data_IF_448890739214
#
_entry.id   IF_448890739214
#
_cell.length_a   1.000
_cell.length_b   1.000
_cell.length_c   1.000
_cell.angle_alpha   90.00
_cell.angle_beta   90.00
_cell.angle_gamma   90.00
#
_symmetry.space_group_name_H-M   'P 1'
#
loop_
_entity.id
_entity.type
_entity.pdbx_description
1 polymer ?
#
# COMPACT_ATOMS: atom_id res chain seq x y z
N UNK A 1 -43.13 46.99 -11.72
CA UNK A 1 -42.96 45.33 -11.42
C UNK A 1 -41.99 44.82 -11.54
N UNK A 2 -40.96 44.86 -10.32
CA UNK A 2 -39.92 43.95 -10.27
C UNK A 2 -39.28 44.04 -9.16
N UNK A 3 -40.08 43.44 -8.22
CA UNK A 3 -40.23 42.86 -6.64
C UNK A 3 -40.18 40.97 -6.72
N UNK A 4 -40.81 40.32 -8.06
CA UNK A 4 -40.89 39.51 -7.81
C UNK A 4 -39.59 38.58 -8.09
N UNK A 5 -38.71 38.85 -9.03
CA UNK A 5 -37.80 38.04 -9.21
C UNK A 5 -36.66 37.95 -8.52
N UNK A 6 -36.49 38.62 -7.60
CA UNK A 6 -35.14 38.64 -6.10
C UNK A 6 -35.68 37.89 -5.44
N UNK A 7 -37.31 37.43 -4.77
CA UNK A 7 -37.57 36.51 -4.06
C UNK A 7 -37.57 35.10 -4.52
N UNK A 8 -37.89 34.74 -5.53
CA UNK A 8 -37.73 33.55 -6.16
C UNK A 8 -36.41 32.99 -6.40
N UNK A 9 -35.13 33.73 -6.58
CA UNK A 9 -34.29 33.68 -6.68
C UNK A 9 -33.79 33.30 -5.11
N UNK A 10 -33.46 33.79 -4.49
CA UNK A 10 -33.24 33.64 -2.87
C UNK A 10 -33.80 32.49 -2.47
N UNK A 11 -35.20 31.98 -2.77
CA UNK A 11 -36.24 30.59 -2.43
C UNK A 11 -35.35 29.73 -3.22
N UNK A 12 -34.80 29.24 -4.46
CA UNK A 12 -33.87 28.63 -4.99
C UNK A 12 -32.71 28.02 -4.34
N UNK A 13 -32.10 29.17 -3.68
CA UNK A 13 -30.30 28.59 -3.22
C UNK A 13 -30.97 28.57 -1.74
N UNK A 14 -31.58 28.24 -0.86
CA UNK A 14 -32.17 28.15 0.04
C UNK A 14 -32.61 26.23 -0.04
N UNK A 15 -33.15 26.05 -0.94
CA UNK A 15 -33.60 24.93 -0.92
C UNK A 15 -32.74 23.77 -1.67
N UNK A 16 -31.57 24.83 -2.21
CA UNK A 16 -30.38 23.77 -3.11
C UNK A 16 -29.00 23.16 -2.50
N UNK A 17 -29.43 23.27 -1.15
CA UNK A 17 -28.03 23.31 -0.05
C UNK A 17 -28.26 22.14 1.11
N UNK A 18 -28.85 21.31 0.81
CA UNK A 18 -28.28 19.51 1.58
C UNK A 18 -28.72 18.69 0.82
N UNK A 19 -27.18 18.37 0.19
CA UNK A 19 -26.70 16.83 -0.13
C UNK A 19 -25.16 16.88 -0.74
N UNK A 20 -25.04 17.68 0.67
CA UNK A 20 -23.60 16.70 0.61
C UNK A 20 -24.17 15.40 1.37
N UNK A 21 -23.71 14.35 0.17
CA UNK A 21 -23.20 13.19 0.62
C UNK A 21 -21.99 12.96 1.56
N UNK A 22 -22.41 13.35 2.74
CA UNK A 22 -21.19 12.60 3.70
C UNK A 22 -20.77 11.42 3.12
N UNK A 23 -19.46 11.32 3.18
CA UNK A 23 -18.41 10.40 2.74
C UNK A 23 -18.58 10.36 4.23
N UNK A 24 -19.42 9.43 4.84
CA UNK A 24 -19.91 8.57 5.72
C UNK A 24 -18.87 7.38 5.90
N UNK A 25 -17.70 7.32 7.18
CA UNK A 25 -16.80 6.83 6.48
C UNK A 25 -17.38 5.08 7.32
N UNK A 26 -18.21 4.07 6.35
CA UNK A 26 -19.22 3.24 6.60
C UNK A 26 -17.78 1.82 7.49
N UNK A 27 -16.91 2.32 7.48
CA UNK A 27 -15.63 0.93 8.19
C UNK A 27 -16.52 0.16 9.66
N UNK A 28 -16.82 1.38 10.23
CA UNK A 28 -17.48 0.63 11.62
C UNK A 28 -19.11 -0.25 11.05
N UNK A 29 -19.83 0.45 10.12
CA UNK A 29 -20.75 -0.13 10.08
C UNK A 29 -20.68 -1.76 9.22
N UNK A 30 -19.49 -1.67 8.30
CA UNK A 30 -18.78 -2.76 8.04
C UNK A 30 -18.48 -3.87 8.89
N UNK A 31 -17.70 -3.45 9.89
CA UNK A 31 -17.18 -3.99 11.09
C UNK A 31 -18.33 -4.39 11.21
N UNK A 32 -19.25 -4.23 12.33
CA UNK A 32 -20.41 -4.37 13.14
C UNK A 32 -21.11 -5.11 12.47
N UNK A 33 -21.20 -5.19 10.64
CA UNK A 33 -21.99 -6.21 10.27
C UNK A 33 -21.03 -7.79 9.91
N UNK A 34 -19.82 -7.18 9.72
CA UNK A 34 -18.90 -8.59 10.09
C UNK A 34 -18.86 -9.71 11.54
N UNK A 35 -19.21 -8.16 12.22
CA UNK A 35 -18.98 -8.79 13.73
C UNK A 35 -20.37 -9.72 13.80
N UNK A 36 -21.73 -9.27 13.29
CA UNK A 36 -22.76 -10.03 13.82
C UNK A 36 -23.65 -10.68 12.61
N UNK A 37 -22.61 -10.69 11.27
CA UNK A 37 -23.04 -11.99 10.51
C UNK A 37 -22.92 -12.85 10.94
N UNK A 38 -22.08 -13.90 11.93
CA UNK A 38 -22.06 -15.24 12.12
C UNK A 38 -21.70 -15.82 11.47
N UNK A 39 -20.73 -15.35 9.95
CA UNK A 39 -20.43 -16.51 9.34
C UNK A 39 -19.08 -17.32 9.69
N UNK A 40 -19.35 -18.26 10.03
CA UNK A 40 -18.53 -19.34 9.70
C UNK A 40 -17.87 -19.59 8.89
N UNK A 41 -16.34 -18.82 8.79
CA UNK A 41 -15.73 -19.05 7.66
C UNK A 41 -15.01 -20.52 7.83
N UNK A 42 -15.41 -21.55 8.09
CA UNK A 42 -14.70 -22.83 7.81
C UNK A 42 -13.67 -22.93 6.95
N UNK A 43 -12.77 -22.30 6.61
CA UNK A 43 -11.37 -22.60 6.19
C UNK A 43 -10.31 -21.97 6.59
N UNK A 44 -9.61 -22.42 7.43
CA UNK A 44 -8.31 -22.33 8.20
C UNK A 44 -8.87 -23.45 9.80
N UNK A 45 -8.27 -24.57 9.33
CA UNK A 45 -8.42 -25.41 10.97
C UNK A 45 -6.35 -25.35 11.49
N UNK A 46 -6.16 -23.69 10.83
CA UNK A 46 -4.96 -23.96 11.47
C UNK A 46 -4.74 -22.10 11.37
N UNK A 47 -5.73 -21.08 11.76
CA UNK A 47 -5.81 -19.86 11.66
C UNK A 47 -6.33 -19.68 13.23
N UNK A 48 -5.05 -19.70 14.50
CA UNK A 48 -5.78 -19.30 15.57
C UNK A 48 -6.93 -18.12 15.51
N UNK A 49 -8.01 -18.15 16.00
CA UNK A 49 -8.95 -17.56 16.59
C UNK A 49 -8.60 -16.49 17.13
N UNK A 50 -8.93 -15.12 16.70
CA UNK A 50 -8.30 -13.79 17.23
C UNK A 50 -8.20 -13.43 18.42
N UNK A 51 -7.39 -14.57 19.24
CA UNK A 51 -6.65 -14.67 20.63
C UNK A 51 -6.82 -13.18 21.35
N UNK A 52 -8.08 -12.49 22.25
CA UNK A 52 -7.96 -11.64 22.55
C UNK A 52 -6.76 -11.44 23.44
N UNK A 53 -5.51 -10.88 23.16
CA UNK A 53 -4.53 -10.96 24.26
C UNK A 53 -4.60 -10.05 25.56
N UNK A 54 -4.21 -10.81 25.85
CA UNK A 54 -4.23 -10.26 27.81
C UNK A 54 -3.09 -9.00 27.91
N UNK A 55 -3.40 -7.82 28.82
CA UNK A 55 -3.05 -6.63 28.87
C UNK A 55 -1.19 -7.17 29.36
N UNK A 56 -0.70 -7.99 29.65
CA UNK A 56 0.40 -8.47 29.60
C UNK A 56 1.13 -9.21 28.46
N UNK A 57 0.45 -9.63 27.83
CA UNK A 57 0.93 -10.22 26.12
C UNK A 57 0.70 -9.24 25.43
N UNK A 58 -0.13 -7.92 25.31
CA UNK A 58 0.00 -7.10 24.41
C UNK A 58 0.76 -5.88 24.85
N UNK A 59 1.69 -5.98 25.77
CA UNK A 59 2.74 -5.08 26.33
C UNK A 59 3.80 -5.65 25.39
N UNK A 60 3.93 -7.31 24.56
CA UNK A 60 4.85 -7.82 23.91
C UNK A 60 4.91 -7.09 22.65
N UNK A 61 3.62 -6.69 22.14
CA UNK A 61 3.59 -5.91 21.05
C UNK A 61 4.12 -4.40 21.01
N UNK A 62 4.71 -3.96 19.77
CA UNK A 62 5.13 -2.35 19.74
C UNK A 62 4.67 -2.18 18.33
N UNK A 63 4.86 -0.65 17.90
CA UNK A 63 4.41 -0.12 16.60
C UNK A 63 5.61 -1.11 15.22
N UNK A 64 4.97 -1.69 14.58
CA UNK A 64 5.73 -2.61 13.23
C UNK A 64 6.90 -2.07 12.71
N UNK A 65 8.12 -2.38 12.46
CA UNK A 65 8.61 -1.75 11.60
C UNK A 65 9.48 -2.09 10.47
N UNK A 66 9.08 -1.72 9.16
CA UNK A 66 9.32 -2.16 8.05
C UNK A 66 10.36 -0.90 7.71
N UNK A 67 11.61 -1.95 7.32
CA UNK A 67 12.93 -1.62 6.22
C UNK A 67 12.23 -1.74 4.87
N UNK A 68 12.59 -0.65 4.04
CA UNK A 68 12.52 -0.24 3.19
C UNK A 68 13.12 -0.39 2.22
N UNK A 69 13.47 -1.74 1.04
CA UNK A 69 14.53 -1.30 -0.06
C UNK A 69 14.63 -1.49 -1.01
N UNK A 70 15.35 0.06 -1.74
CA UNK A 70 15.07 0.72 -3.14
C UNK A 70 16.18 0.02 -3.81
N UNK A 71 16.84 -0.87 -3.40
CA UNK A 71 17.79 -1.47 -4.80
C UNK A 71 17.37 -1.39 -6.25
N UNK A 72 16.06 -1.59 -6.04
CA UNK A 72 15.37 -1.91 -7.90
C UNK A 72 15.46 -0.51 -8.21
N UNK A 73 15.33 0.59 -7.24
CA UNK A 73 15.03 1.59 -7.93
C UNK A 73 16.78 2.43 -8.59
N UNK A 74 17.67 1.85 -8.39
CA UNK A 74 19.22 2.23 -8.31
C UNK A 74 19.60 1.41 -9.60
N UNK A 75 19.19 0.86 -9.80
CA UNK A 75 19.77 -0.13 -10.92
C UNK A 75 18.73 0.12 -12.06
N UNK A 76 19.36 1.32 -13.32
CA UNK A 76 18.72 1.49 -14.59
C UNK A 76 18.29 0.09 -15.25
N UNK A 77 18.85 -0.81 -15.13
CA UNK A 77 17.97 -2.37 -16.13
C UNK A 77 16.63 -2.51 -15.26
N UNK A 78 16.33 -1.90 -14.67
CA UNK A 78 15.23 -2.67 -13.74
C UNK A 78 13.85 -1.67 -13.55
N UNK A 79 14.08 -0.70 -14.61
CA UNK A 79 12.99 0.43 -14.75
C UNK A 79 13.22 1.13 -16.12
N UNK A 80 12.02 1.71 -16.72
CA UNK A 80 12.48 2.11 -18.34
C UNK A 80 13.28 3.79 -17.79
N UNK A 81 14.16 4.43 -18.47
CA UNK A 81 14.72 5.09 -18.15
C UNK A 81 14.12 6.08 -19.37
N UNK A 82 14.00 5.65 -20.85
CA UNK A 82 13.37 6.25 -22.00
C UNK A 82 12.34 5.36 -22.52
N UNK A 83 11.71 6.18 -23.25
CA UNK A 83 10.65 5.69 -24.29
C UNK A 83 10.75 4.47 -25.32
N UNK A 84 11.69 4.35 -25.34
CA UNK A 84 12.19 3.26 -26.51
C UNK A 84 13.19 1.99 -25.53
N UNK A 85 13.06 0.98 -25.83
CA UNK A 85 13.61 -0.20 -25.25
C UNK A 85 12.76 -0.64 -25.20
N UNK A 86 13.51 -1.74 -23.97
CA UNK A 86 12.81 -2.90 -23.48
C UNK A 86 13.47 -3.12 -21.91
N UNK A 87 12.47 -3.84 -21.06
CA UNK A 87 13.30 -3.89 -19.65
C UNK A 87 12.28 -5.09 -19.33
N UNK A 88 12.88 -5.80 -18.29
CA UNK A 88 12.25 -7.15 -17.48
C UNK A 88 11.41 -6.48 -16.62
N UNK A 89 10.33 -7.19 -16.73
CA UNK A 89 8.77 -6.90 -15.82
C UNK A 89 9.70 -7.28 -14.18
N UNK A 90 8.70 -7.15 -13.47
CA UNK A 90 8.55 -8.67 -12.13
C UNK A 90 8.62 -9.49 -12.08
N UNK A 91 8.12 -10.03 -13.30
CA UNK A 91 8.01 -11.59 -13.30
C UNK A 91 8.75 -12.26 -14.49
N UNK A 92 9.52 -11.56 -15.18
CA UNK A 92 10.77 -11.70 -15.83
C UNK A 92 10.43 -12.14 -17.39
N UNK A 93 8.91 -10.82 -17.74
CA UNK A 93 8.92 -10.85 -18.94
C UNK A 93 9.30 -9.65 -19.87
N UNK A 94 9.77 -9.57 -21.15
CA UNK A 94 10.05 -8.19 -21.88
C UNK A 94 8.98 -7.46 -21.69
N UNK A 95 9.35 -6.02 -21.58
CA UNK A 95 8.58 -4.97 -21.61
C UNK A 95 8.66 -3.81 -22.34
N UNK A 96 8.04 -3.47 -23.06
CA UNK A 96 8.67 -2.63 -24.54
C UNK A 96 7.97 -0.78 -23.00
N UNK A 97 9.32 -0.37 -23.24
CA UNK A 97 8.93 1.25 -22.37
C UNK A 97 8.24 1.99 -23.08
N UNK A 98 7.33 2.92 -22.93
CA UNK A 98 6.59 4.03 -23.25
C UNK A 98 6.43 5.27 -22.50
N UNK A 99 6.35 6.27 -22.65
CA UNK A 99 6.50 7.34 -21.81
C UNK A 99 6.15 7.45 -20.24
N UNK A 100 4.53 6.88 -20.25
CA UNK A 100 4.29 7.15 -19.15
C UNK A 100 4.77 6.08 -17.99
N UNK A 101 5.89 5.30 -18.68
CA UNK A 101 6.42 4.11 -17.68
C UNK A 101 7.82 4.49 -17.19
N UNK A 102 8.29 5.52 -17.48
CA UNK A 102 9.54 6.08 -17.59
C UNK A 102 9.50 6.46 -15.78
N UNK A 103 10.30 5.87 -15.16
CA UNK A 103 11.28 6.42 -13.50
C UNK A 103 11.81 7.78 -13.96
N UNK A 104 11.51 8.90 -13.72
CA UNK A 104 12.24 9.92 -13.98
C UNK A 104 12.83 10.25 -12.58
N UNK A 105 14.02 11.14 -11.88
CA UNK A 105 14.35 11.36 -10.19
C UNK A 105 13.28 11.64 -9.80
N UNK A 106 12.59 12.67 -10.25
CA UNK A 106 11.09 12.92 -9.81
C UNK A 106 10.44 12.22 -9.13
N UNK A 107 9.99 11.71 -9.79
CA UNK A 107 8.88 10.43 -9.70
C UNK A 107 10.01 9.42 -8.57
N UNK A 108 11.22 8.99 -8.90
CA UNK A 108 11.95 8.59 -7.78
C UNK A 108 12.44 9.17 -6.64
N UNK A 109 12.54 10.41 -6.60
CA UNK A 109 12.44 11.66 -5.52
C UNK A 109 11.16 11.10 -3.98
N UNK A 110 10.21 11.37 -4.93
CA UNK A 110 8.56 11.14 -4.57
C UNK A 110 8.65 9.82 -4.03
N UNK A 111 8.67 8.48 -4.65
CA UNK A 111 8.70 7.62 -4.26
C UNK A 111 9.38 7.07 -2.55
N UNK A 112 10.64 7.34 -2.92
CA UNK A 112 11.51 7.91 -2.11
C UNK A 112 11.90 8.27 -0.86
N UNK A 113 11.70 9.52 -0.42
CA UNK A 113 11.55 10.78 0.42
C UNK A 113 10.08 10.52 0.91
N UNK A 114 9.29 10.56 -0.01
CA UNK A 114 7.93 10.90 0.44
C UNK A 114 6.83 9.64 1.06
N UNK A 115 6.54 9.42 -0.49
CA UNK A 115 5.93 7.79 -0.73
C UNK A 115 5.68 7.00 0.59
N UNK A 116 6.83 6.19 0.87
CA UNK A 116 7.37 5.11 1.64
C UNK A 116 7.54 5.52 3.05
N UNK A 117 8.20 6.77 3.67
CA UNK A 117 8.18 7.04 4.66
C UNK A 117 7.16 7.49 4.91
N UNK A 118 5.80 7.94 4.78
CA UNK A 118 4.69 8.19 5.37
C UNK A 118 3.56 6.83 5.37
N UNK A 119 3.89 5.87 4.34
CA UNK A 119 3.10 5.31 4.43
C UNK A 119 3.46 4.41 5.55
N UNK A 120 5.11 4.07 5.86
CA UNK A 120 5.70 3.04 6.74
C UNK A 120 5.03 3.83 7.96
N UNK A 121 5.22 5.08 8.11
CA UNK A 121 4.82 6.29 9.33
C UNK A 121 3.35 5.19 9.57
N UNK A 122 2.63 6.15 8.82
CA UNK A 122 0.84 5.16 8.78
C UNK A 122 0.64 4.24 9.14
N UNK A 123 1.51 3.02 8.70
CA UNK A 123 1.37 1.70 9.10
C UNK A 123 1.74 1.36 10.61
N UNK A 124 3.07 1.92 10.97
CA UNK A 124 3.74 1.75 12.35
C UNK A 124 2.34 2.67 13.33
N UNK A 125 1.69 3.64 13.08
CA UNK A 125 0.12 4.23 13.89
C UNK A 125 -0.86 3.12 14.08
N UNK A 126 -0.83 2.08 13.37
CA UNK A 126 -1.63 1.19 13.24
C UNK A 126 -1.19 0.24 13.22
N UNK A 127 -0.51 -0.69 12.93
CA UNK A 127 -0.02 -2.23 13.36
C UNK A 127 0.95 -2.24 14.48
N UNK A 128 0.36 -2.84 15.49
CA UNK A 128 1.70 -3.36 15.91
C UNK A 128 2.20 -5.34 16.02
N UNK A 129 3.28 -5.23 16.25
CA UNK A 129 3.69 -6.96 15.71
C UNK A 129 5.01 -7.06 17.08
N UNK A 130 4.35 -8.39 17.46
CA UNK A 130 5.42 -9.24 18.17
C UNK A 130 6.71 -8.93 17.39
N UNK A 131 8.42 -8.45 17.73
CA UNK A 131 9.65 -8.42 17.32
C UNK A 131 9.70 -10.11 16.90
N UNK A 132 10.28 -9.56 16.17
CA UNK A 132 10.83 -11.16 15.27
C UNK A 132 12.25 -11.10 15.49
N UNK A 133 12.70 -10.28 15.85
CA UNK A 133 14.51 -9.94 16.13
C UNK A 133 14.57 -9.48 15.12
N UNK A 134 16.63 -10.21 14.57
CA UNK A 134 17.30 -9.94 13.62
C UNK A 134 16.63 -10.30 12.23
N UNK A 135 16.14 -10.12 11.58
CA UNK A 135 15.54 -10.17 9.85
C UNK A 135 16.48 -9.43 8.55
N UNK A 136 16.74 -9.99 7.66
CA UNK A 136 17.35 -9.99 6.77
C UNK A 136 17.08 -11.12 6.00
N UNK A 137 17.05 -10.65 4.22
CA UNK A 137 16.91 -11.14 3.11
C UNK A 137 17.87 -11.84 2.07
N UNK A 138 18.42 -12.49 2.05
CA UNK A 138 19.29 -12.90 0.92
C UNK A 138 18.99 -12.86 -0.26
N UNK A 139 19.46 -13.20 -1.33
CA UNK A 139 19.31 -13.39 -2.92
C UNK A 139 18.70 -14.76 -3.00
N UNK A 140 19.08 -16.20 -2.37
CA UNK A 140 18.74 -17.32 -1.83
C UNK A 140 17.57 -17.64 -1.23
N UNK A 141 16.67 -16.54 -0.41
CA UNK A 141 16.18 -16.67 0.59
C UNK A 141 14.64 -15.99 -0.51
N UNK A 142 14.79 -15.51 -1.69
CA UNK A 142 14.23 -14.53 -2.50
C UNK A 142 13.94 -15.66 -3.75
N UNK A 143 14.15 -16.85 -4.07
CA UNK A 143 13.82 -17.71 -5.09
C UNK A 143 12.82 -17.42 -5.65
N UNK A 144 11.36 -18.02 -5.90
CA UNK A 144 10.16 -17.21 -6.94
C UNK A 144 10.35 -15.84 -7.56
N UNK A 145 10.84 -14.71 -6.35
CA UNK A 145 10.98 -13.29 -6.38
C UNK A 145 12.36 -13.03 -7.01
N UNK A 146 13.34 -13.60 -8.02
CA UNK A 146 14.39 -14.01 -8.78
C UNK A 146 14.90 -12.45 -9.45
N UNK A 147 13.75 -11.40 -9.62
CA UNK A 147 14.05 -10.55 -10.12
C UNK A 147 14.05 -9.51 -9.17
N UNK A 148 14.02 -9.27 -7.73
CA UNK A 148 14.14 -8.68 -7.06
C UNK A 148 15.48 -8.34 -6.44
N UNK A 149 15.57 -7.72 -6.08
CA UNK A 149 17.47 -7.70 -5.29
C UNK A 149 17.50 -7.07 -3.63
N UNK A 150 18.11 -7.80 -2.95
CA UNK A 150 18.05 -7.45 -1.99
C UNK A 150 19.65 -7.35 -1.24
N UNK A 151 20.22 -6.11 -1.13
CA UNK A 151 21.38 -5.75 -1.00
C UNK A 151 21.96 -5.04 0.24
N UNK A 152 23.29 -5.15 0.77
CA UNK A 152 23.38 -3.71 1.85
C UNK A 152 22.58 -4.00 3.16
N UNK A 153 22.48 -3.14 3.33
CA UNK A 153 21.16 -3.37 4.65
C UNK A 153 19.66 -4.07 4.26
N UNK A 154 19.59 -4.26 3.35
CA UNK A 154 18.22 -5.41 3.43
C UNK A 154 18.33 -6.54 3.59
N UNK A 155 19.67 -6.55 2.56
CA UNK A 155 20.68 -8.33 3.44
C UNK A 155 21.21 -8.10 4.84
N UNK A 156 21.48 -7.15 5.63
CA UNK A 156 22.08 -7.62 6.85
C UNK A 156 20.78 -7.64 7.50
N UNK A 157 20.98 -8.96 8.53
CA UNK A 157 20.46 -9.31 9.59
C UNK A 157 20.11 -8.19 10.60
N UNK A 158 19.03 -6.95 10.72
CA UNK A 158 19.14 -5.92 11.54
C UNK A 158 17.79 -5.92 12.11
N UNK A 159 17.34 -5.10 13.19
CA UNK A 159 16.44 -5.34 13.79
C UNK A 159 15.42 -4.80 13.55
N UNK A 160 14.37 -5.55 12.74
CA UNK A 160 13.05 -4.68 12.08
C UNK A 160 12.25 -6.01 11.66
N UNK A 161 11.05 -6.21 11.88
CA UNK A 161 10.01 -6.82 12.00
C UNK A 161 9.04 -6.57 10.22
N UNK A 162 9.30 -6.67 9.48
CA UNK A 162 9.32 -6.84 8.00
C UNK A 162 10.17 -5.86 6.87
N UNK A 163 10.20 -6.52 6.24
CA UNK A 163 11.08 -6.08 4.86
C UNK A 163 10.16 -5.80 3.54
N UNK A 164 10.45 -4.54 3.07
CA UNK A 164 9.17 -4.50 1.81
C UNK A 164 10.60 -4.19 0.90
N UNK A 165 10.60 -4.83 -0.39
CA UNK A 165 11.33 -4.73 -1.07
C UNK A 165 10.60 -3.76 -2.61
N UNK A 166 10.83 -2.30 -3.04
CA UNK A 166 10.32 -1.80 -3.92
C UNK A 166 10.29 -2.04 -5.02
N UNK A 167 9.84 -1.64 -6.18
CA UNK A 167 9.94 -1.81 -7.18
C UNK A 167 9.63 -0.98 -8.45
N UNK A 168 9.65 -0.26 -9.34
CA UNK A 168 9.12 0.49 -9.96
C UNK A 168 9.33 -0.23 -12.13
N UNK A 169 9.42 -1.35 -11.95
CA UNK A 169 8.95 -2.24 -12.85
C UNK A 169 7.49 -1.63 -13.74
N UNK A 170 7.59 -1.60 -14.75
CA UNK A 170 6.24 -1.58 -15.74
C UNK A 170 5.63 -3.12 -15.36
N UNK A 171 4.44 -2.83 -15.41
CA UNK A 171 3.57 -3.88 -15.24
C UNK A 171 2.47 -3.78 -16.53
N UNK A 172 2.25 -5.20 -17.10
CA UNK A 172 0.80 -4.46 -18.18
C UNK A 172 -0.64 -4.21 -17.49
N UNK A 173 -0.94 -3.16 -17.92
CA UNK A 173 -2.48 -2.47 -17.59
C UNK A 173 -3.12 -4.18 -17.67
N UNK A 174 -3.82 -4.45 -16.51
CA UNK A 174 -4.33 -5.16 -16.14
C UNK A 174 -5.59 -4.59 -16.05
N UNK A 175 -6.52 -4.22 -17.08
CA UNK A 175 -7.93 -3.75 -17.15
C UNK A 175 -8.41 -4.68 -15.31
N UNK A 176 -9.12 -3.89 -14.79
CA UNK A 176 -9.99 -4.23 -13.19
C UNK A 176 -10.64 -5.43 -13.73
N UNK A 177 -10.38 -6.93 -13.33
CA UNK A 177 -11.47 -7.12 -13.43
C UNK A 177 -12.93 -6.95 -13.14
N UNK A 178 -13.45 -6.56 -13.07
CA UNK A 178 -14.88 -6.26 -13.20
C UNK A 178 -15.21 -7.63 -12.49
N UNK A 179 -15.80 -7.46 -11.39
CA UNK A 179 -16.69 -8.75 -10.05
C UNK A 179 -17.66 -9.14 -11.20
#
# INVERSE_FOLDING_TARGET
MQGGISLVIIALVLLGAQSSLSHECNHEEHLLKQMQSGGIYNRASNLQQPQELSARDSSRYRPVRIKVGFDQLNDPTKYCTSASGSVTDMYGRPFDCTEINILTDEKRKIITEYLFPKATALLATKLNALPVGNLGVTAEELSGCSYFTASGDIAAKTDHDFIMLVSASPVPWVSPRRP
#
